data_IF_973787441350
#
_entry.id   IF_973787441350
#
_cell.length_a   1.000
_cell.length_b   1.000
_cell.length_c   1.000
_cell.angle_alpha   90.00
_cell.angle_beta   90.00
_cell.angle_gamma   90.00
#
_symmetry.space_group_name_H-M   'P 1'
#
loop_
_entity.id
_entity.type
_entity.pdbx_description
1 polymer ?
#
# COMPACT_ATOMS: atom_id res chain seq x y z
N UNK A 1 -10.29 -3.16 -2.20
CA UNK A 1 -8.96 -2.77 -1.46
C UNK A 1 -8.91 -4.53 -1.01
N UNK A 2 -7.86 -4.69 -1.61
CA UNK A 2 -7.24 -6.35 -1.49
C UNK A 2 -6.67 -6.66 -0.24
N UNK A 3 -6.76 -7.96 0.65
CA UNK A 3 -6.42 -8.64 1.55
C UNK A 3 -5.46 -9.38 1.88
N UNK A 4 -4.26 -9.88 1.89
CA UNK A 4 -2.76 -10.53 1.91
C UNK A 4 -2.46 -10.74 3.47
N UNK A 5 -2.20 -11.93 3.39
CA UNK A 5 -1.38 -11.93 4.65
C UNK A 5 0.14 -11.99 4.59
N UNK A 6 0.78 -11.25 5.55
CA UNK A 6 2.25 -11.18 5.50
C UNK A 6 3.63 -12.08 4.39
N UNK A 7 2.28 -13.73 5.02
CA UNK A 7 3.56 -14.76 4.47
C UNK A 7 3.47 -14.33 2.70
N UNK A 8 2.16 -14.87 2.58
CA UNK A 8 2.31 -14.36 0.70
C UNK A 8 2.38 -13.31 0.37
N UNK A 9 2.64 -11.81 0.52
CA UNK A 9 3.09 -10.69 0.40
C UNK A 9 4.86 -11.08 0.31
N UNK A 10 5.42 -11.74 1.24
CA UNK A 10 6.58 -11.80 0.95
C UNK A 10 7.10 -12.86 -0.64
N UNK A 11 6.00 -13.84 -0.69
CA UNK A 11 6.52 -14.22 -2.28
C UNK A 11 6.17 -13.63 -3.06
N UNK A 12 4.95 -12.68 -3.39
CA UNK A 12 4.80 -11.73 -4.62
C UNK A 12 5.02 -9.89 -4.31
N UNK A 13 5.95 -10.01 -3.46
CA UNK A 13 6.00 -8.73 -3.36
C UNK A 13 6.55 -7.77 -4.30
N UNK A 14 6.87 -8.20 -5.19
CA UNK A 14 7.93 -7.44 -6.62
C UNK A 14 6.36 -6.64 -7.61
N UNK A 15 5.13 -8.23 -7.42
CA UNK A 15 4.05 -8.06 -8.30
C UNK A 15 3.24 -7.49 -7.65
N UNK A 16 3.10 -6.92 -6.25
CA UNK A 16 1.92 -6.15 -5.51
C UNK A 16 2.72 -4.90 -5.68
N UNK A 17 3.97 -5.08 -5.67
CA UNK A 17 4.14 -2.95 -5.96
C UNK A 17 4.05 -2.92 -7.08
N UNK A 18 3.92 -3.72 -8.49
CA UNK A 18 3.69 -3.26 -9.75
C UNK A 18 2.15 -3.21 -9.63
N UNK A 19 1.53 -3.83 -9.42
CA UNK A 19 0.13 -3.86 -8.91
C UNK A 19 -0.78 -2.48 -8.63
N UNK A 20 -0.34 -2.40 -7.28
CA UNK A 20 -0.53 -1.03 -6.21
C UNK A 20 0.01 0.41 -7.40
N UNK A 21 0.66 -0.09 -7.91
CA UNK A 21 1.12 1.48 -8.67
C UNK A 21 0.27 1.64 -10.38
N UNK A 22 -0.04 0.58 -10.91
CA UNK A 22 -0.72 0.30 -12.10
C UNK A 22 -2.22 0.58 -11.94
N UNK A 23 -2.83 0.08 -11.02
CA UNK A 23 -4.20 -0.19 -10.48
C UNK A 23 -4.67 1.06 -9.65
N UNK A 24 -3.56 1.41 -8.80
CA UNK A 24 -4.28 2.17 -7.25
C UNK A 24 -5.08 1.82 -6.77
N UNK A 25 -5.06 0.52 -6.52
CA UNK A 25 -5.90 -0.32 -6.06
C UNK A 25 -4.67 -0.85 -4.42
N UNK A 26 -4.70 -0.39 -3.24
CA UNK A 26 -4.65 -0.51 -1.66
C UNK A 26 -4.78 -1.85 -1.13
N UNK A 27 -3.44 -2.23 -1.06
CA UNK A 27 -3.69 -4.04 -0.70
C UNK A 27 -3.25 -3.73 1.12
N UNK A 28 -4.26 -4.52 1.77
CA UNK A 28 -4.40 -4.26 3.54
C UNK A 28 -3.53 -5.38 3.30
N UNK A 29 -2.28 -5.16 4.20
CA UNK A 29 -1.34 -6.58 4.35
C UNK A 29 -1.30 -6.72 5.93
N UNK A 30 -1.93 -8.21 6.13
CA UNK A 30 -2.76 -8.79 7.06
C UNK A 30 -0.54 -9.00 7.94
N UNK A 31 -0.51 -8.59 9.42
CA UNK A 31 0.25 -9.53 10.21
C UNK A 31 -0.28 -10.22 11.43
N UNK A 32 0.62 -10.78 12.54
CA UNK A 32 0.53 -11.18 13.79
C UNK A 32 0.57 -9.98 14.73
N UNK A 33 1.28 -9.27 14.68
CA UNK A 33 1.58 -7.79 15.20
C UNK A 33 0.18 -6.76 15.10
N UNK A 34 1.11 -6.07 13.50
CA UNK A 34 -0.06 -4.79 13.10
C UNK A 34 -0.62 -5.38 11.87
N UNK A 35 -1.56 -4.61 11.19
CA UNK A 35 -1.76 -4.49 9.83
C UNK A 35 -1.10 -3.27 9.37
N UNK A 36 -1.11 -3.30 7.90
CA UNK A 36 -0.15 -2.43 7.02
C UNK A 36 -0.87 -1.98 5.91
N UNK A 37 -0.87 -1.08 5.26
CA UNK A 37 -1.30 -0.74 3.84
C UNK A 37 -0.55 -0.32 2.63
N UNK A 38 -0.72 -0.94 1.52
CA UNK A 38 0.36 -1.28 0.37
C UNK A 38 -0.22 0.25 -0.27
N UNK A 39 0.37 0.92 -0.33
CA UNK A 39 -0.33 1.82 -2.05
C UNK A 39 0.81 2.72 -2.86
N UNK A 40 0.42 2.74 -3.55
CA UNK A 40 1.40 4.23 -4.91
C UNK A 40 1.70 5.07 -3.99
N UNK A 41 3.08 5.30 -4.09
CA UNK A 41 3.53 6.59 -4.14
C UNK A 41 2.62 8.01 -4.44
N UNK A 42 2.25 8.00 -5.36
CA UNK A 42 1.54 9.26 -6.09
C UNK A 42 0.29 9.14 -5.55
N UNK A 43 -0.35 7.99 -5.14
CA UNK A 43 -1.48 7.89 -4.18
C UNK A 43 -1.70 8.89 -2.72
N UNK A 44 -0.20 8.04 -2.18
CA UNK A 44 0.09 8.75 -0.92
C UNK A 44 0.20 10.33 -1.19
N UNK A 45 1.08 10.69 -2.19
CA UNK A 45 1.22 11.78 -2.54
C UNK A 45 0.15 12.80 -2.24
N UNK A 46 -0.65 12.23 -3.05
CA UNK A 46 -2.45 12.93 -3.01
C UNK A 46 -3.39 12.98 -1.57
N UNK A 47 -2.99 11.80 -1.01
CA UNK A 47 -4.00 11.99 0.67
C UNK A 47 -2.95 13.10 0.94
N UNK A 48 -1.61 13.23 1.34
CA UNK A 48 -0.86 14.22 2.34
C UNK A 48 -1.63 15.62 1.30
N UNK A 49 -1.87 15.85 0.56
CA UNK A 49 -2.09 17.20 -0.03
C UNK A 49 -3.39 17.45 0.17
N UNK A 50 -4.16 16.50 0.27
CA UNK A 50 -5.94 16.73 0.79
C UNK A 50 -6.01 16.62 2.06
N UNK A 51 -4.97 16.47 2.94
CA UNK A 51 -5.13 16.57 4.11
C UNK A 51 -4.55 17.69 5.01
N UNK A 52 -3.75 18.50 3.93
CA UNK A 52 -2.96 19.53 4.29
C UNK A 52 -1.37 19.28 5.25
N UNK A 53 -1.31 17.97 4.46
CA UNK A 53 -0.12 17.39 5.63
C UNK A 53 1.18 17.94 4.97
N UNK A 54 2.32 18.69 6.11
CA UNK A 54 3.33 18.64 5.54
C UNK A 54 4.52 17.88 4.70
N UNK A 55 4.65 18.84 3.88
CA UNK A 55 5.48 18.13 2.64
C UNK A 55 7.03 18.59 2.82
N UNK A 56 7.73 17.43 2.29
CA UNK A 56 8.67 17.36 2.15
C UNK A 56 9.91 18.04 0.66
#
# INVERSE_FOLDING_TARGET
>A
MLIINITSVRKDFYKLVESVSLYHEPVLITGKVANAVLIAEDDWNTIQKTLGLVQI
#
